data_IF_933654048900
#
_entry.id   IF_933654048900
#
_cell.length_a   1.000
_cell.length_b   1.000
_cell.length_c   1.000
_cell.angle_alpha   90.00
_cell.angle_beta   90.00
_cell.angle_gamma   90.00
#
_symmetry.space_group_name_H-M   'P 1'
#
loop_
_entity.id
_entity.type
_entity.pdbx_description
1 polymer ?
#
# COMPACT_ATOMS: atom_id res chain seq x y z
N UNK A 1 -10.45 7.33 49.03
CA UNK A 1 -9.91 7.35 48.16
C UNK A 1 -9.73 7.83 46.72
N UNK A 2 -8.81 8.65 46.22
CA UNK A 2 -8.88 9.81 45.10
C UNK A 2 -8.76 8.67 43.95
N UNK A 3 -9.22 9.16 42.96
CA UNK A 3 -9.75 8.54 41.65
C UNK A 3 -8.52 8.81 40.28
N UNK A 4 -8.60 7.43 39.70
CA UNK A 4 -7.59 8.04 38.37
C UNK A 4 -8.37 7.65 37.51
N UNK A 5 -8.99 7.94 36.86
CA UNK A 5 -9.68 7.90 35.26
C UNK A 5 -8.45 8.04 34.30
N UNK A 6 -8.59 6.73 34.17
CA UNK A 6 -7.74 6.44 32.83
C UNK A 6 -7.54 7.35 31.71
N UNK A 7 -6.58 7.95 31.19
CA UNK A 7 -6.72 9.09 30.01
C UNK A 7 -6.94 8.69 28.89
N UNK A 8 -7.85 9.04 28.46
CA UNK A 8 -8.39 8.75 26.80
C UNK A 8 -7.00 9.64 26.54
N UNK A 9 -6.37 9.10 25.72
CA UNK A 9 -5.35 9.87 24.38
C UNK A 9 -6.41 10.34 23.38
N UNK A 10 -6.34 11.79 23.53
CA UNK A 10 -7.04 12.46 22.82
C UNK A 10 -6.20 12.78 21.41
N UNK A 11 -5.90 12.16 20.85
CA UNK A 11 -5.06 12.54 19.11
C UNK A 11 -5.35 13.80 19.02
N UNK A 12 -4.28 14.97 19.17
CA UNK A 12 -4.22 15.99 18.13
C UNK A 12 -4.46 16.06 16.60
N UNK A 13 -5.23 16.70 15.98
CA UNK A 13 -5.84 16.33 14.36
C UNK A 13 -4.22 17.00 13.79
N UNK A 14 -3.24 15.85 13.55
CA UNK A 14 -2.43 15.49 12.65
C UNK A 14 -2.97 15.66 11.42
N UNK A 15 -2.16 17.06 10.47
CA UNK A 15 -2.37 16.85 8.89
C UNK A 15 -2.49 15.09 8.44
N UNK A 16 -3.35 14.61 7.69
CA UNK A 16 -3.43 13.34 7.66
C UNK A 16 -2.25 13.24 6.38
N UNK A 17 -1.50 11.92 7.11
CA UNK A 17 -0.20 11.84 6.36
C UNK A 17 0.00 10.58 5.03
N UNK A 18 1.19 11.28 4.40
CA UNK A 18 0.86 10.32 3.13
C UNK A 18 -0.14 8.89 2.38
N UNK A 19 0.47 8.00 3.48
CA UNK A 19 -0.69 6.60 4.24
C UNK A 19 -1.83 7.02 4.41
N UNK A 20 -2.44 7.87 4.88
CA UNK A 20 -3.77 8.30 5.70
C UNK A 20 -4.43 8.57 4.29
N UNK A 21 -3.82 9.34 3.42
CA UNK A 21 -4.54 10.26 2.05
C UNK A 21 -5.05 9.01 0.92
N UNK A 22 -3.60 8.35 0.92
CA UNK A 22 -3.61 7.02 -0.27
C UNK A 22 -4.40 5.62 0.21
N UNK A 23 -4.60 5.32 1.16
CA UNK A 23 -5.69 4.62 1.83
C UNK A 23 -7.03 5.08 1.72
N UNK A 24 -7.12 6.56 2.02
CA UNK A 24 -8.77 7.08 2.08
C UNK A 24 -8.72 7.21 0.16
N UNK A 25 -7.79 7.64 -0.41
CA UNK A 25 -8.03 7.28 -2.15
C UNK A 25 -8.68 5.85 -2.72
N UNK A 26 -8.03 4.86 -1.87
CA UNK A 26 -8.22 3.44 -2.17
C UNK A 26 -9.47 2.81 -1.61
N UNK A 27 -10.16 3.72 -0.43
CA UNK A 27 -11.56 3.19 -0.09
C UNK A 27 -12.36 3.96 -0.69
N UNK A 28 -11.94 4.98 -1.06
CA UNK A 28 -13.21 6.12 -1.55
C UNK A 28 -13.40 5.49 -3.41
N UNK A 29 -12.52 4.81 -4.02
CA UNK A 29 -12.29 3.94 -5.37
C UNK A 29 -13.42 2.94 -5.23
N UNK A 30 -13.02 1.88 -4.01
CA UNK A 30 -14.08 0.84 -4.06
C UNK A 30 -14.86 1.42 -3.26
N UNK A 31 -15.85 2.28 -2.73
CA UNK A 31 -17.01 2.59 -2.01
C UNK A 31 -17.98 2.94 -2.55
N UNK A 32 -16.91 4.50 -3.07
CA UNK A 32 -18.09 5.88 -3.70
C UNK A 32 -17.03 5.46 -5.10
N UNK A 33 -17.19 5.07 -5.99
CA UNK A 33 -16.86 5.11 -7.68
C UNK A 33 -17.20 6.33 -8.09
N UNK A 34 -17.98 6.83 -7.96
CA UNK A 34 -18.39 7.89 -8.61
C UNK A 34 -18.40 9.08 -8.34
N UNK A 35 -17.92 9.64 -6.87
CA UNK A 35 -17.21 10.47 -6.48
C UNK A 35 -15.72 10.57 -6.65
N UNK A 36 -15.13 9.33 -6.98
CA UNK A 36 -13.81 8.73 -6.86
C UNK A 36 -12.82 9.61 -8.23
N UNK A 37 -12.15 10.66 -7.91
CA UNK A 37 -11.33 11.16 -8.94
C UNK A 37 -10.02 10.58 -8.85
N UNK A 38 -9.23 10.09 -10.37
CA UNK A 38 -7.69 9.90 -10.50
C UNK A 38 -7.17 10.62 -9.69
N UNK A 39 -5.78 10.35 -8.68
CA UNK A 39 -5.18 11.25 -7.65
C UNK A 39 -4.10 10.44 -8.22
N UNK A 40 -2.78 11.26 -9.12
CA UNK A 40 -1.58 10.32 -9.35
C UNK A 40 -0.77 10.32 -8.60
N UNK A 41 -0.74 11.56 -7.41
CA UNK A 41 0.33 11.01 -6.56
C UNK A 41 -0.10 10.06 -5.25
N UNK A 42 -1.46 9.66 -5.22
CA UNK A 42 -2.33 8.90 -4.12
C UNK A 42 -1.81 7.47 -4.85
N UNK A 43 -1.79 7.34 -6.39
CA UNK A 43 -1.49 6.16 -6.71
C UNK A 43 0.18 5.92 -6.54
N UNK A 44 0.89 6.71 -6.83
CA UNK A 44 2.05 6.60 -6.81
C UNK A 44 3.06 6.21 -5.84
N UNK A 45 2.23 6.64 -4.46
CA UNK A 45 2.66 6.61 -3.36
C UNK A 45 1.88 5.28 -2.84
N UNK A 46 1.10 4.43 -3.48
CA UNK A 46 0.34 3.04 -3.19
C UNK A 46 1.53 2.72 -3.86
N UNK A 47 1.66 2.55 -5.10
CA UNK A 47 2.61 1.18 -5.78
C UNK A 47 3.94 1.64 -5.23
N UNK A 48 4.69 2.50 -4.57
CA UNK A 48 5.92 2.82 -3.98
C UNK A 48 5.73 2.08 -2.82
N UNK A 49 4.37 1.99 -1.87
CA UNK A 49 4.23 1.87 -0.42
C UNK A 49 3.48 0.41 -0.21
N UNK A 50 3.13 -0.29 -1.22
CA UNK A 50 1.84 -1.71 -1.48
C UNK A 50 2.59 -2.83 -0.44
N UNK A 51 4.18 -3.05 -0.49
CA UNK A 51 4.49 -3.99 0.20
C UNK A 51 5.27 -4.52 1.55
N UNK A 52 4.76 -2.72 1.82
CA UNK A 52 5.21 -2.47 3.44
C UNK A 52 3.30 -2.71 4.16
N UNK A 53 3.67 -3.64 5.09
CA UNK A 53 2.33 -3.81 5.63
C UNK A 53 2.13 -2.56 6.81
N UNK A 54 3.10 -2.18 7.29
CA UNK A 54 2.92 -0.73 8.45
C UNK A 54 2.32 0.28 7.39
N UNK A 55 2.54 0.86 6.23
CA UNK A 55 2.30 1.80 5.49
C UNK A 55 0.63 1.18 4.67
N UNK A 56 0.87 -0.05 4.40
CA UNK A 56 -0.32 -0.33 3.20
C UNK A 56 -1.01 -1.59 4.31
N UNK A 57 -1.84 -1.75 5.51
CA UNK A 57 -2.63 -3.13 6.04
C UNK A 57 -3.01 -3.75 5.35
N UNK A 58 -3.22 -4.97 5.61
CA UNK A 58 -3.54 -6.45 4.60
C UNK A 58 -5.50 -5.53 4.12
N UNK A 59 -6.14 -4.96 4.92
CA UNK A 59 -7.43 -5.23 4.50
C UNK A 59 -7.50 -3.97 3.32
N UNK A 60 -6.34 -3.00 3.44
CA UNK A 60 -6.31 -2.44 2.43
C UNK A 60 -5.44 -3.09 1.51
N UNK A 61 -4.14 -3.78 1.32
CA UNK A 61 -3.82 -3.98 0.28
C UNK A 61 -4.77 -5.61 -0.85
N UNK A 62 -6.27 -6.09 0.22
CA UNK A 62 -6.73 -6.54 -0.94
C UNK A 62 -7.21 -5.79 -1.27
N UNK A 63 -7.76 -4.38 -1.17
CA UNK A 63 -8.49 -3.55 -2.06
C UNK A 63 -7.48 -3.39 -3.15
N UNK A 64 -6.18 -3.00 -3.17
CA UNK A 64 -5.44 -2.80 -3.68
C UNK A 64 -5.28 -3.20 -4.99
N UNK A 65 -4.69 -4.89 -4.46
CA UNK A 65 -5.06 -6.03 -5.59
C UNK A 65 -6.17 -5.73 -6.61
N UNK A 66 -7.43 -5.43 -6.21
CA UNK A 66 -8.30 -5.14 -7.00
C UNK A 66 -8.52 -3.58 -8.23
N UNK A 67 -7.93 -2.80 -7.48
CA UNK A 67 -7.21 -1.73 -8.27
C UNK A 67 -6.46 -2.10 -9.00
N UNK A 68 -5.28 -2.64 -8.95
CA UNK A 68 -4.67 -3.01 -9.52
C UNK A 68 -4.82 -3.79 -10.70
N UNK A 69 -5.89 -4.71 -10.77
CA UNK A 69 -6.91 -5.62 -11.81
C UNK A 69 -7.52 -4.34 -12.82
N UNK A 70 -7.10 -3.20 -12.44
CA UNK A 70 -8.44 -2.08 -13.46
C UNK A 70 -6.97 -1.47 -13.87
N UNK A 71 -5.35 -1.40 -13.44
CA UNK A 71 -4.68 -1.10 -14.27
C UNK A 71 -4.23 -1.37 -16.06
N UNK A 72 -4.20 0.07 -16.53
CA UNK A 72 -4.23 -0.57 -18.24
C UNK A 72 -2.92 0.22 -18.62
N UNK A 73 -2.19 -0.15 -19.53
CA UNK A 73 -1.10 0.55 -20.26
C UNK A 73 0.03 0.82 -19.75
N UNK A 74 0.62 1.70 -19.60
CA UNK A 74 2.31 2.05 -18.80
C UNK A 74 1.96 1.92 -17.42
N UNK A 75 1.31 2.20 -17.07
CA UNK A 75 0.84 1.73 -15.76
C UNK A 75 1.10 0.54 -15.00
N UNK A 76 0.49 -0.65 -15.68
CA UNK A 76 0.56 -1.80 -15.64
C UNK A 76 2.08 -2.13 -15.26
N UNK A 77 2.46 -1.53 -16.59
CA UNK A 77 3.86 -2.15 -16.86
C UNK A 77 4.66 -1.55 -16.37
N UNK A 78 4.57 -0.57 -15.70
CA UNK A 78 5.94 -0.09 -14.89
C UNK A 78 5.88 -0.39 -13.31
N UNK A 79 4.73 -1.12 -13.07
CA UNK A 79 4.32 -1.68 -11.80
C UNK A 79 4.59 -3.07 -11.61
N UNK A 80 4.43 -3.86 -13.03
CA UNK A 80 5.05 -4.96 -13.33
C UNK A 80 7.02 -4.79 -13.61
N UNK A 81 7.45 -4.48 -14.24
CA UNK A 81 8.87 -3.65 -14.31
C UNK A 81 8.97 -3.37 -12.59
N UNK A 82 8.55 -2.61 -12.07
CA UNK A 82 9.32 -2.24 -10.98
C UNK A 82 9.23 -3.68 -9.89
N UNK A 83 8.31 -4.26 -9.75
CA UNK A 83 7.70 -5.56 -9.04
C UNK A 83 9.10 -6.25 -9.08
N UNK A 84 9.41 -6.56 -10.10
CA UNK A 84 10.17 -7.93 -10.98
C UNK A 84 11.86 -6.98 -10.40
N UNK A 85 12.01 -5.55 -10.86
CA UNK A 85 13.18 -4.96 -10.37
C UNK A 85 13.89 -5.10 -8.64
N UNK A 86 12.45 -5.01 -7.91
CA UNK A 86 12.32 -5.46 -6.50
C UNK A 86 12.73 -6.74 -5.81
N UNK A 87 12.14 -7.76 -6.70
CA UNK A 87 12.05 -8.65 -6.12
C UNK A 87 13.66 -9.75 -7.04
N UNK A 88 14.21 -8.76 -7.98
CA UNK A 88 15.60 -9.51 -8.89
C UNK A 88 16.73 -8.84 -7.23
N UNK A 89 16.61 -7.38 -6.97
CA UNK A 89 17.12 -6.87 -6.39
C UNK A 89 17.44 -8.17 -4.79
N UNK A 90 16.11 -8.21 -4.53
CA UNK A 90 16.28 -8.76 -3.44
C UNK A 90 16.61 -10.65 -3.17
N UNK A 91 16.59 -11.33 -4.67
CA UNK A 91 17.42 -12.42 -4.86
C UNK A 91 19.11 -12.27 -4.72
N UNK A 92 19.12 -11.38 -5.49
CA UNK A 92 20.82 -10.83 -5.48
C UNK A 92 21.43 -10.21 -3.92
N UNK A 93 20.78 -9.65 -3.03
CA UNK A 93 21.19 -9.52 -1.60
C UNK A 93 21.01 -10.78 -0.83
N UNK A 94 22.22 -11.41 -1.19
CA UNK A 94 22.62 -12.47 -0.50
C UNK A 94 22.50 -12.81 1.48
N UNK A 95 22.03 -11.45 1.54
CA UNK A 95 21.94 -10.92 3.50
C UNK A 95 20.61 -11.35 3.82
N UNK A 96 20.14 -12.87 4.40
CA UNK A 96 18.82 -13.21 4.82
C UNK A 96 18.66 -12.35 6.27
N UNK A 97 18.78 -11.07 6.99
CA UNK A 97 18.43 -10.14 7.47
C UNK A 97 17.56 -9.28 6.91
N UNK A 98 17.80 -8.98 6.14
CA UNK A 98 16.75 -7.50 5.49
C UNK A 98 15.84 -7.34 4.86
N UNK A 99 15.41 -8.30 4.54
CA UNK A 99 13.73 -8.17 3.82
C UNK A 99 12.95 -9.37 4.63
N UNK A 100 11.72 -8.47 4.89
CA UNK A 100 10.60 -8.78 5.75
C UNK A 100 10.43 -9.88 4.93
N UNK A 101 9.98 -10.87 5.08
CA UNK A 101 9.05 -12.08 4.03
C UNK A 101 7.72 -12.04 3.65
N UNK A 102 7.46 -11.11 4.53
CA UNK A 102 6.02 -10.40 4.12
C UNK A 102 6.32 -9.48 2.93
N UNK A 103 7.11 -9.05 2.60
CA UNK A 103 7.07 -7.97 1.53
C UNK A 103 7.76 -8.59 0.35
N UNK A 104 7.97 -9.58 0.38
CA UNK A 104 8.17 -10.92 -0.47
C UNK A 104 7.02 -11.60 -1.30
N UNK A 105 5.71 -12.07 0.08
CA UNK A 105 4.92 -12.57 -0.51
C UNK A 105 3.73 -11.40 -1.25
N UNK A 106 4.13 -10.47 -0.80
CA UNK A 106 3.14 -9.09 -1.59
C UNK A 106 3.70 -8.59 -2.94
N UNK A 107 4.87 -8.80 -3.30
CA UNK A 107 5.23 -8.80 -4.80
C UNK A 107 4.95 -9.72 -5.86
N UNK A 108 5.36 -11.21 -5.29
CA UNK A 108 4.97 -12.18 -5.76
C UNK A 108 3.60 -12.05 -5.84
N UNK A 109 2.62 -11.38 -5.28
CA UNK A 109 0.78 -11.89 -5.69
C UNK A 109 0.40 -10.75 -6.64
N UNK A 110 1.02 -9.26 -6.56
CA UNK A 110 1.34 -7.96 -7.64
C UNK A 110 1.89 -8.90 -8.94
N UNK A 111 3.02 -9.47 -8.89
CA UNK A 111 3.24 -10.27 -10.16
C UNK A 111 2.76 -11.46 -11.08
N UNK A 112 2.12 -11.99 -9.87
CA UNK A 112 1.23 -12.98 -10.36
C UNK A 112 -0.48 -12.52 -10.64
N UNK A 113 -0.78 -11.09 -10.79
CA UNK A 113 -1.91 -10.60 -10.62
C UNK A 113 -2.05 -9.52 -12.12
N UNK A 114 -1.09 -9.36 -12.14
CA UNK A 114 -0.15 -8.46 -13.08
C UNK A 114 0.29 -9.19 -14.84
N UNK A 115 1.31 -10.07 -14.70
CA UNK A 115 1.50 -11.06 -15.41
C UNK A 115 0.31 -11.65 -16.40
#
# INVERSE_FOLDING_TARGET
>A
MREAGVIAKKEVPKKPSGSELALNYLTCWSKNPKEWKFQKTRQTWLLSHMYDKEKVPDKYFSILLRYLEGLQGNARDTTVQKAEALMKEYDKSETEDSVPLETCERLRKVLQLLS
#
